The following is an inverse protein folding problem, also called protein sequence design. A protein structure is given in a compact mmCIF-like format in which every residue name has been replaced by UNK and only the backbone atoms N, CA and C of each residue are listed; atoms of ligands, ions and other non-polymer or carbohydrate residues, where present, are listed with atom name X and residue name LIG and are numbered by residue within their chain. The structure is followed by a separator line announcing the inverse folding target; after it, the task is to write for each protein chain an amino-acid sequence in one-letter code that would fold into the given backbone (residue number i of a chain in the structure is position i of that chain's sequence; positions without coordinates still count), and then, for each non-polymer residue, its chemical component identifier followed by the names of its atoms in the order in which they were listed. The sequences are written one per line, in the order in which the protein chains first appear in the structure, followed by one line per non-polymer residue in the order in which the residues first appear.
data_IF_240663354169
#
_entry.id   IF_240663354169
#
_cell.length_a   1.000
_cell.length_b   1.000
_cell.length_c   1.000
_cell.angle_alpha   90.00
_cell.angle_beta   90.00
_cell.angle_gamma   90.00
#
_symmetry.space_group_name_H-M   'P 1'
#
loop_
_entity.id
_entity.type
_entity.pdbx_description
1 polymer ?
#
# COMPACT_ATOMS: atom_id res chain seq x y z
N UNK A 1 18.17 14.75 -8.00
CA UNK A 1 17.94 15.63 -7.98
C UNK A 1 16.10 15.90 -7.99
N UNK A 2 15.68 14.52 -7.62
CA UNK A 2 14.37 14.31 -6.94
C UNK A 2 14.39 15.11 -5.52
N UNK A 3 12.61 15.25 -5.24
CA UNK A 3 12.37 15.71 -4.14
C UNK A 3 11.58 15.22 -3.64
N UNK A 4 11.13 14.56 -2.02
CA UNK A 4 10.52 13.57 -1.65
C UNK A 4 8.94 14.42 -1.62
N UNK A 5 8.56 13.31 -1.57
CA UNK A 5 7.07 13.97 -2.19
C UNK A 5 5.92 13.94 -0.91
N UNK A 6 6.56 12.95 -0.07
CA UNK A 6 5.43 12.94 1.38
C UNK A 6 5.95 14.56 2.55
N UNK A 7 6.79 15.24 1.93
CA UNK A 7 7.49 16.27 3.26
C UNK A 7 6.72 17.30 2.73
N UNK A 8 6.25 17.78 3.90
CA UNK A 8 4.73 18.72 4.05
C UNK A 8 3.53 18.71 2.95
N UNK A 9 3.51 17.64 2.66
CA UNK A 9 1.81 17.20 1.58
C UNK A 9 1.48 17.28 2.81
N UNK A 10 0.06 17.86 2.47
CA UNK A 10 -1.26 18.15 3.54
C UNK A 10 -1.04 18.21 5.20
N UNK A 11 0.38 18.08 5.59
CA UNK A 11 1.14 18.89 7.10
C UNK A 11 2.01 17.21 7.13
N UNK A 12 1.72 16.53 6.19
CA UNK A 12 2.81 15.09 6.67
C UNK A 12 4.16 16.02 7.17
N UNK A 13 4.84 15.31 8.14
CA UNK A 13 6.00 16.04 8.60
C UNK A 13 7.70 15.22 8.04
N UNK A 14 7.50 14.08 7.55
CA UNK A 14 8.93 13.31 7.15
C UNK A 14 8.64 13.49 5.78
N UNK A 15 10.08 12.62 5.06
CA UNK A 15 10.38 12.28 3.62
C UNK A 15 10.07 11.39 2.78
N UNK A 16 9.66 10.18 3.67
CA UNK A 16 9.26 8.69 3.87
C UNK A 16 8.12 8.42 4.29
N UNK A 17 7.00 7.08 4.54
CA UNK A 17 6.71 6.89 5.05
C UNK A 17 7.24 5.50 5.79
N UNK A 18 7.47 5.10 7.15
CA UNK A 18 7.94 3.71 7.82
C UNK A 18 6.88 3.01 8.53
N UNK A 19 5.87 1.81 8.28
CA UNK A 19 5.49 1.36 8.63
C UNK A 19 5.80 0.16 9.25
N UNK A 20 5.56 -0.46 10.78
CA UNK A 20 6.07 -1.37 11.05
C UNK A 20 4.96 -2.31 11.71
N UNK A 21 4.81 -3.43 11.67
CA UNK A 21 3.75 -4.40 11.75
C UNK A 21 2.42 -4.74 11.95
N UNK A 22 1.73 -3.42 12.40
CA UNK A 22 0.62 -3.50 12.82
C UNK A 22 0.25 -1.92 12.24
N UNK A 23 1.31 -1.55 11.51
CA UNK A 23 0.84 0.02 10.90
C UNK A 23 0.90 -0.41 9.70
N UNK A 24 -0.58 0.26 9.10
CA UNK A 24 -1.13 0.02 7.88
C UNK A 24 -0.42 0.44 6.64
N UNK A 25 -0.31 1.91 7.16
CA UNK A 25 0.55 2.94 6.46
C UNK A 25 0.64 3.90 6.87
N UNK A 26 1.53 4.94 6.09
CA UNK A 26 1.48 6.62 6.72
C UNK A 26 2.39 6.13 8.27
N UNK A 27 2.60 5.40 8.54
CA UNK A 27 3.79 5.66 9.96
C UNK A 27 4.85 7.01 9.63
N UNK A 28 5.00 7.56 10.55
CA UNK A 28 5.86 8.78 10.57
C UNK A 28 7.10 8.15 10.75
N UNK A 29 8.82 8.50 10.29
CA UNK A 29 9.99 7.87 10.71
C UNK A 29 10.13 8.54 12.14
N UNK A 30 10.42 8.26 13.02
CA UNK A 30 10.83 8.73 14.34
C UNK A 30 12.49 7.94 14.68
N UNK A 31 13.44 8.65 15.35
CA UNK A 31 14.26 8.43 15.92
C UNK A 31 14.62 7.65 16.93
N UNK A 32 13.58 7.68 17.75
CA UNK A 32 13.05 6.75 18.97
C UNK A 32 13.04 5.59 18.86
N UNK A 33 12.19 5.48 17.42
CA UNK A 33 11.65 4.29 17.21
C UNK A 33 13.06 3.31 16.35
N UNK A 34 13.37 2.33 17.21
CA UNK A 34 14.57 1.29 16.62
C UNK A 34 14.09 0.18 16.54
N UNK A 35 14.50 -0.47 14.92
CA UNK A 35 13.64 -1.84 14.58
C UNK A 35 14.66 -2.80 15.38
N UNK A 36 13.40 -4.12 15.00
CA UNK A 36 14.26 -5.12 16.21
C UNK A 36 14.07 -6.26 15.49
N UNK A 37 15.04 -7.32 15.78
CA UNK A 37 14.77 -8.48 14.86
C UNK A 37 13.56 -9.03 15.04
N UNK A 38 12.93 -9.76 13.79
CA UNK A 38 11.74 -10.15 13.60
C UNK A 38 10.44 -9.36 13.33
N UNK A 39 10.83 -7.68 12.84
CA UNK A 39 10.28 -6.75 12.67
C UNK A 39 9.71 -6.78 11.31
N UNK A 40 9.06 -6.88 10.90
CA UNK A 40 8.68 -6.25 9.44
C UNK A 40 8.43 -4.89 8.88
N UNK A 41 8.56 -4.51 8.22
CA UNK A 41 8.54 -2.72 8.06
C UNK A 41 8.39 -2.29 6.66
N UNK A 42 7.70 -1.81 5.95
CA UNK A 42 7.07 -1.13 4.94
C UNK A 42 7.84 0.43 4.60
N UNK A 43 8.39 0.71 3.43
CA UNK A 43 9.13 1.86 3.67
C UNK A 43 8.72 1.85 2.17
N UNK A 44 8.10 3.41 2.48
CA UNK A 44 7.54 4.21 1.03
C UNK A 44 8.28 4.95 0.77
N UNK A 45 8.31 5.32 -0.53
CA UNK A 45 9.22 6.25 -0.75
C UNK A 45 8.39 7.22 -2.42
N UNK A 46 8.20 8.71 -2.17
CA UNK A 46 7.13 8.73 -3.58
C UNK A 46 8.26 9.84 -3.79
N UNK A 47 8.66 10.38 -5.28
CA UNK A 47 9.30 11.62 -5.05
C UNK A 47 8.41 12.02 -6.43
N UNK A 48 9.15 13.58 -6.57
CA UNK A 48 8.81 14.21 -7.52
C UNK A 48 10.36 14.74 -8.35
N UNK A 49 10.11 14.29 -9.72
CA UNK A 49 11.12 14.84 -10.57
C UNK A 49 10.59 15.49 -11.48
N UNK A 50 11.07 16.69 -11.86
CA UNK A 50 11.26 17.38 -13.08
C UNK A 50 9.65 17.87 -13.27
N UNK A 51 8.76 18.02 -12.03
CA UNK A 51 7.59 18.15 -11.84
C UNK A 51 6.50 16.64 -12.37
N UNK A 52 7.13 15.76 -12.11
CA UNK A 52 6.10 14.80 -12.28
C UNK A 52 6.11 13.84 -11.00
N UNK A 53 5.43 12.96 -10.44
CA UNK A 53 5.14 12.68 -9.19
C UNK A 53 5.28 10.93 -9.35
N UNK A 54 6.14 9.92 -8.80
CA UNK A 54 6.46 8.91 -8.70
C UNK A 54 6.43 7.94 -7.23
N UNK A 55 5.55 6.70 -7.30
CA UNK A 55 5.20 6.69 -6.02
C UNK A 55 5.67 5.08 -5.97
N UNK A 56 6.18 4.51 -4.72
CA UNK A 56 6.69 2.80 -4.76
C UNK A 56 6.86 2.69 -3.26
N UNK A 57 6.19 1.41 -2.92
CA UNK A 57 6.99 0.97 -1.77
C UNK A 57 7.15 -0.58 -1.66
N UNK A 58 7.84 -0.93 -0.60
CA UNK A 58 8.61 -2.50 -0.09
C UNK A 58 8.71 -2.86 1.31
N UNK A 59 8.32 -3.94 0.73
CA UNK A 59 8.69 -4.63 2.43
C UNK A 59 9.58 -4.83 3.00
N UNK A 60 10.44 -4.86 4.15
CA UNK A 60 11.72 -5.59 4.52
C UNK A 60 11.39 -6.30 5.99
N UNK A 61 12.02 -7.22 5.74
CA UNK A 61 12.11 -8.27 7.36
C UNK A 61 13.45 -8.04 7.66
N UNK A 62 12.86 -7.61 9.30
CA UNK A 62 14.33 -7.74 10.15
C UNK A 62 14.92 -8.58 10.76
N UNK A 63 15.91 -9.60 10.27
CA UNK A 63 16.63 -10.10 10.83
C UNK A 63 15.73 -11.62 10.11
N UNK A 64 15.56 -12.27 11.53
CA UNK A 64 14.83 -13.22 11.26
C UNK A 64 13.29 -13.12 11.29
N UNK A 65 12.76 -13.18 10.72
CA UNK A 65 10.83 -12.93 10.73
C UNK A 65 10.45 -14.58 11.12
N UNK A 66 8.92 -14.26 11.55
CA UNK A 66 8.31 -15.55 12.18
C UNK A 66 7.20 -16.19 10.39
N UNK A 67 7.36 -17.06 10.53
CA UNK A 67 6.99 -17.88 9.40
C UNK A 67 5.28 -17.03 8.65
N UNK A 68 4.76 -16.91 9.54
CA UNK A 68 3.68 -16.20 9.56
C UNK A 68 4.15 -14.36 8.64
N UNK A 69 4.73 -13.97 9.37
CA UNK A 69 5.39 -12.45 8.86
C UNK A 69 5.84 -13.07 7.59
N UNK A 70 6.68 -14.07 7.18
CA UNK A 70 7.13 -14.13 5.98
C UNK A 70 6.25 -14.19 5.28
N UNK A 71 5.21 -15.46 5.27
CA UNK A 71 3.96 -15.37 4.98
C UNK A 71 3.31 -14.22 4.27
N UNK A 72 2.78 -13.52 4.75
CA UNK A 72 2.15 -12.22 4.98
C UNK A 72 2.64 -11.38 3.80
N UNK A 73 4.34 -11.10 3.88
CA UNK A 73 5.11 -10.50 3.07
C UNK A 73 4.60 -11.03 1.85
N UNK A 74 5.28 -12.34 1.60
CA UNK A 74 5.34 -13.07 0.29
C UNK A 74 3.83 -12.64 -0.48
N UNK A 75 2.82 -13.00 0.43
CA UNK A 75 1.51 -13.16 -0.13
C UNK A 75 1.24 -11.52 -0.60
N UNK A 76 1.45 -10.44 0.01
CA UNK A 76 1.61 -9.28 -0.10
C UNK A 76 1.78 -8.76 -1.72
N UNK A 77 3.16 -9.18 -1.99
CA UNK A 77 3.92 -9.07 -3.05
C UNK A 77 3.27 -9.96 -4.27
N UNK A 78 3.11 -10.84 -4.18
CA UNK A 78 1.96 -11.85 -5.37
C UNK A 78 0.62 -11.31 -5.49
N UNK A 79 0.30 -10.37 -4.54
CA UNK A 79 -1.24 -9.69 -4.67
C UNK A 79 -0.54 -8.51 -5.79
N UNK A 80 0.32 -7.60 -5.43
CA UNK A 80 0.99 -7.00 -6.37
C UNK A 80 1.08 -7.38 -7.80
N UNK A 81 2.12 -8.28 -7.70
CA UNK A 81 2.58 -9.23 -9.02
C UNK A 81 0.75 -9.88 -9.86
N UNK A 82 0.02 -10.13 -8.95
CA UNK A 82 -1.15 -10.56 -9.74
C UNK A 82 -1.74 -9.28 -10.33
N UNK A 83 -1.90 -8.49 -9.78
CA UNK A 83 -2.25 -6.82 -9.68
C UNK A 83 -1.75 -6.62 -11.52
N UNK A 84 -0.26 -6.56 -10.97
CA UNK A 84 0.36 -6.08 -12.74
C UNK A 84 -0.20 -6.95 -13.62
N UNK A 85 -0.28 -8.22 -13.65
CA UNK A 85 -1.35 -8.88 -14.48
C UNK A 85 -2.03 -9.01 -15.02
N UNK A 86 -3.03 -8.21 -14.52
CA UNK A 86 -4.71 -8.07 -14.90
C UNK A 86 -4.33 -6.64 -15.59
N UNK A 87 -3.53 -5.81 -15.55
CA UNK A 87 -3.35 -4.29 -16.15
C UNK A 87 -3.17 -5.10 -17.78
N UNK A 88 -4.19 -4.14 -18.21
CA UNK A 88 -4.53 -4.58 -19.88
C UNK A 88 -5.66 -3.50 -20.35
N UNK A 89 -5.05 -3.17 -21.95
CA UNK A 89 -5.94 -1.53 -21.95
C UNK A 89 -7.30 -2.27 -22.41
N UNK A 90 -8.41 -2.03 -22.59
CA UNK A 90 -9.74 -1.60 -22.50
C UNK A 90 -10.39 -2.82 -21.73
N UNK A 91 -9.71 -3.43 -20.50
CA UNK A 91 -10.54 -3.85 -19.44
C UNK A 91 -10.88 -3.30 -18.17
N UNK A 92 -11.56 -3.54 -17.55
CA UNK A 92 -11.94 -2.93 -16.38
C UNK A 92 -11.07 -2.71 -15.35
N UNK A 93 -10.90 -1.80 -14.49
CA UNK A 93 -9.65 -2.02 -13.32
C UNK A 93 -10.19 -2.61 -11.97
N UNK A 94 -11.83 -2.89 -12.16
CA UNK A 94 -12.20 -3.95 -11.43
C UNK A 94 -12.03 -5.26 -11.15
N UNK A 95 -11.41 -5.71 -12.53
CA UNK A 95 -10.62 -7.08 -12.48
C UNK A 95 -9.59 -7.29 -11.65
N UNK A 96 -8.58 -6.05 -11.61
CA UNK A 96 -7.57 -6.11 -11.18
C UNK A 96 -7.76 -6.49 -9.91
N UNK A 97 -8.23 -5.24 -9.34
CA UNK A 97 -8.97 -5.24 -7.66
C UNK A 97 -9.51 -6.33 -7.21
N UNK A 98 -10.25 -7.11 -7.90
CA UNK A 98 -10.90 -8.56 -7.81
C UNK A 98 -10.06 -9.35 -7.71
N UNK A 99 -9.28 -9.72 -8.60
CA UNK A 99 -8.20 -10.64 -8.69
C UNK A 99 -7.14 -11.00 -7.31
N UNK A 100 -6.64 -9.48 -6.79
CA UNK A 100 -6.25 -9.31 -5.86
C UNK A 100 -6.94 -9.64 -4.95
N UNK A 101 -7.64 -9.28 -4.40
CA UNK A 101 -8.70 -9.58 -3.67
C UNK A 101 -8.97 -11.13 -2.97
N UNK A 102 -9.42 -11.88 -4.43
CA UNK A 102 -9.22 -13.26 -4.16
C UNK A 102 -7.97 -14.01 -3.63
N UNK A 103 -6.69 -13.31 -3.81
CA UNK A 103 -6.01 -14.00 -3.85
C UNK A 103 -5.23 -13.96 -2.01
N UNK A 104 -6.01 -12.53 -1.78
CA UNK A 104 -5.50 -12.56 -0.57
C UNK A 104 -6.14 -13.08 0.83
N UNK A 105 -7.81 -13.75 -0.13
CA UNK A 105 -8.40 -14.49 1.00
C UNK A 105 -8.55 -16.13 0.92
N UNK A 106 -8.18 -16.17 -0.01
CA UNK A 106 -7.72 -17.85 -0.46
C UNK A 106 -6.51 -17.85 0.21
N UNK A 107 -5.47 -16.95 0.65
CA UNK A 107 -4.60 -17.35 1.60
C UNK A 107 -4.89 -17.30 3.24
N UNK A 108 -6.28 -16.91 3.63
CA UNK A 108 -6.75 -16.57 4.59
C UNK A 108 -6.76 -14.75 5.22
N UNK A 109 -6.10 -13.92 4.48
CA UNK A 109 -5.90 -12.44 4.81
C UNK A 109 -7.05 -11.32 4.18
N UNK A 110 -7.12 -10.51 4.50
CA UNK A 110 -8.13 -9.75 4.28
C UNK A 110 -7.30 -8.26 3.97
N UNK A 111 -8.22 -6.84 2.99
CA UNK A 111 -7.90 -6.28 2.09
C UNK A 111 -8.50 -4.90 2.61
N UNK A 112 -7.55 -4.20 3.27
CA UNK A 112 -8.42 -2.82 3.48
C UNK A 112 -9.20 -1.92 2.39
N UNK A 113 -10.56 -1.59 2.88
CA UNK A 113 -11.17 -1.09 1.51
C UNK A 113 -11.13 0.53 1.01
N UNK A 114 -10.94 0.97 2.38
CA UNK A 114 -11.01 2.30 2.16
C UNK A 114 -9.77 2.93 2.15
N UNK A 115 -8.73 2.30 1.60
CA UNK A 115 -7.96 2.84 1.28
C UNK A 115 -7.48 1.89 0.04
N UNK A 116 -6.93 2.66 -1.21
CA UNK A 116 -6.43 1.88 -2.36
C UNK A 116 -5.40 2.46 -3.10
N UNK A 117 -5.01 2.10 -4.33
CA UNK A 117 -4.03 2.93 -5.10
C UNK A 117 -4.96 4.38 -5.73
N UNK A 118 -4.05 4.47 -6.70
CA UNK A 118 -4.68 6.01 -7.21
C UNK A 118 -3.93 6.26 -8.78
N UNK A 119 -4.31 6.76 -9.25
CA UNK A 119 -3.37 7.89 -10.62
C UNK A 119 -2.28 8.71 -9.71
N UNK A 120 -1.26 8.55 -10.67
CA UNK A 120 -0.12 9.51 -9.93
C UNK A 120 0.61 9.94 -11.69
N UNK A 121 1.03 11.45 -11.29
CA UNK A 121 1.69 11.85 -12.49
C UNK A 121 2.14 13.28 -12.42
N UNK A 122 1.07 14.09 -12.83
CA UNK A 122 0.94 15.35 -12.48
C UNK A 122 0.84 15.77 -11.09
N UNK A 123 -0.29 14.87 -10.34
CA UNK A 123 -0.09 15.16 -8.81
C UNK A 123 -0.33 14.40 -8.16
N UNK A 124 0.16 14.14 -7.14
CA UNK A 124 0.18 13.52 -5.95
C UNK A 124 -0.47 12.32 -6.00
N UNK A 125 -1.58 12.66 -5.78
CA UNK A 125 -2.95 11.87 -6.10
C UNK A 125 -4.37 12.44 -7.02
N UNK A 126 -4.32 11.43 -8.26
CA UNK A 126 -5.29 11.92 -9.39
C UNK A 126 -6.23 10.55 -9.39
N UNK A 127 -7.00 10.82 -10.26
CA UNK A 127 -7.95 10.12 -10.88
C UNK A 127 -7.42 9.01 -11.55
N UNK A 128 -7.13 7.50 -11.61
CA UNK A 128 -8.76 6.69 -10.85
C UNK A 128 -8.15 6.44 -10.01
N UNK A 129 -9.41 6.62 -8.76
CA UNK A 129 -9.20 5.88 -7.82
C UNK A 129 -9.44 3.84 -8.20
N UNK A 130 -8.40 3.21 -7.86
CA UNK A 130 -8.04 1.93 -7.35
C UNK A 130 -8.55 0.91 -6.60
N UNK A 131 -9.50 0.30 -6.38
CA UNK A 131 -9.99 -0.44 -5.47
C UNK A 131 -9.71 -1.84 -5.57
N UNK A 132 -8.83 -2.47 -3.88
CA UNK A 132 -8.92 -3.98 -4.08
C UNK A 132 -10.01 -4.78 -3.59
N UNK A 133 -11.40 -4.17 -3.56
CA UNK A 133 -12.41 -4.81 -2.94
C UNK A 133 -13.88 -4.81 -3.86
N UNK A 134 -13.33 -4.44 -5.31
CA UNK A 134 -14.08 -4.52 -6.96
C UNK A 134 -14.74 -5.78 -6.95
N UNK A 135 -16.03 -5.46 -7.59
CA UNK A 135 -16.81 -6.32 -8.19
C UNK A 135 -15.90 -6.52 -9.56
N UNK A 136 -15.85 -8.21 -10.16
CA UNK A 136 -15.49 -8.42 -11.47
C UNK A 136 -16.07 -7.70 -12.63
N UNK A 137 -15.51 -7.00 -13.67
CA UNK A 137 -16.39 -5.80 -14.75
C UNK A 137 -16.77 -4.73 -14.19
N UNK A 138 -16.35 -4.20 -13.02
CA UNK A 138 -16.84 -2.83 -12.80
C UNK A 138 -15.23 -1.78 -12.52
N UNK A 139 -15.96 -0.46 -12.21
CA UNK A 139 -14.88 0.47 -12.54
C UNK A 139 -14.20 1.07 -13.55
N UNK A 140 -13.74 2.04 -13.66
CA UNK A 140 -13.19 2.95 -14.98
C UNK A 140 -12.07 1.26 -16.12
N UNK A 141 -12.52 1.84 -17.31
CA UNK A 141 -11.76 1.26 -18.22
C UNK A 141 -10.38 2.08 -18.70
N UNK A 142 -9.21 0.56 -18.37
CA UNK A 142 -8.22 1.70 -18.65
C UNK A 142 -7.80 1.46 -20.14
N UNK A 143 -7.38 2.62 -20.29
CA UNK A 143 -6.38 3.19 -21.34
C UNK A 143 -5.23 3.27 -21.52
N UNK A 144 -4.52 3.24 -22.94
CA UNK A 144 -3.13 3.40 -22.81
C UNK A 144 -2.90 5.03 -22.77
N UNK A 145 -1.72 5.16 -21.51
CA UNK A 145 -1.03 6.43 -21.05
C UNK A 145 -1.33 6.51 -19.82
N UNK A 146 -2.58 5.84 -18.96
CA UNK A 146 -3.31 5.95 -17.75
C UNK A 146 -1.80 5.67 -16.85
N UNK A 147 -1.78 5.95 -16.06
CA UNK A 147 -0.80 5.84 -14.70
C UNK A 147 -1.33 5.58 -13.40
N UNK A 148 -1.43 4.25 -12.71
CA UNK A 148 -1.72 4.40 -11.72
C UNK A 148 -0.75 3.58 -10.53
N UNK A 149 -0.90 3.77 -9.08
CA UNK A 149 -0.54 2.41 -8.61
C UNK A 149 -0.76 1.57 -7.71
N UNK A 150 -0.43 0.21 -7.76
CA UNK A 150 -1.29 -1.16 -7.19
C UNK A 150 -0.15 -1.35 -5.99
N UNK A 151 -1.30 -1.06 -4.85
CA UNK A 151 -0.48 -0.92 -3.58
C UNK A 151 -1.70 -1.38 -2.13
N UNK A 152 -2.36 -2.51 -2.41
CA UNK A 152 -2.98 -3.54 -1.40
C UNK A 152 -2.12 -3.72 -0.40
N UNK A 153 -2.93 -3.29 0.75
CA UNK A 153 -2.70 -2.97 2.05
C UNK A 153 -3.19 -4.51 2.38
N UNK A 154 -2.72 -5.55 2.80
CA UNK A 154 -3.17 -6.93 3.35
C UNK A 154 -2.47 -6.83 4.52
N UNK A 155 -4.10 -7.48 5.45
CA UNK A 155 -4.09 -7.41 6.70
C UNK A 155 -4.03 -9.51 7.07
N UNK A 156 -3.47 -9.45 8.30
CA UNK A 156 -3.41 -10.79 8.86
C UNK A 156 -5.00 -11.15 9.78
N UNK A 157 -5.77 -9.88 10.16
CA UNK A 157 -6.86 -10.18 11.05
C UNK A 157 -8.16 -9.12 10.27
N UNK A 158 -9.04 -8.17 10.87
CA UNK A 158 -9.90 -7.65 10.17
C UNK A 158 -9.58 -6.40 9.19
N UNK A 159 -10.15 -6.31 8.48
CA UNK A 159 -9.99 -4.87 7.12
C UNK A 159 -9.82 -3.56 7.54
N UNK A 160 -10.48 -3.88 8.78
CA UNK A 160 -11.10 -2.18 9.59
C UNK A 160 -9.45 -1.75 10.22
N UNK A 161 -9.68 -0.52 10.19
CA UNK A 161 -8.51 0.49 10.89
C UNK A 161 -8.92 1.19 11.53
N UNK A 162 -7.68 1.91 12.38
CA UNK A 162 -8.15 3.87 13.14
C UNK A 162 -6.67 4.14 12.43
N UNK A 163 -7.37 5.74 12.80
CA UNK A 163 -6.00 6.42 12.33
C UNK A 163 -5.53 6.91 13.69
N UNK A 164 -4.10 7.52 14.09
CA UNK A 164 -3.38 7.62 15.07
C UNK A 164 -4.16 9.17 15.69
N UNK A 165 -4.71 9.30 16.54
CA UNK A 165 -5.31 10.75 17.07
C UNK A 165 -3.98 11.47 17.13
N UNK A 166 -2.90 10.99 18.29
CA UNK A 166 -1.45 11.95 18.22
C UNK A 166 -0.97 12.63 17.37
N UNK A 167 -1.18 11.80 15.92
CA UNK A 167 -0.28 12.50 14.68
C UNK A 167 -0.92 12.75 13.30
N UNK A 168 -2.27 12.26 13.91
CA UNK A 168 -3.25 12.37 12.50
C UNK A 168 -2.97 11.59 11.21
N UNK A 169 -2.01 10.83 10.96
CA UNK A 169 -1.40 10.46 9.65
C UNK A 169 -1.15 8.65 9.71
N UNK A 170 -0.66 8.49 10.87
CA UNK A 170 -0.38 7.11 10.63
C UNK A 170 -1.71 5.76 11.25
N UNK A 171 -1.98 4.92 10.42
CA UNK A 171 -2.97 4.19 10.35
C UNK A 171 -2.88 3.05 10.84
N UNK A 172 -3.33 2.39 11.72
CA UNK A 172 -3.40 1.05 12.61
C UNK A 172 -4.06 0.04 12.26
N UNK A 173 -4.14 -0.98 12.47
CA UNK A 173 -5.33 -2.21 12.10
C UNK A 173 -6.03 -2.14 13.82
N UNK A 174 -7.34 -2.23 13.74
CA UNK A 174 -7.84 -2.50 14.48
C UNK A 174 -7.93 -3.41 15.66
N UNK A 175 -7.59 -4.48 15.36
CA UNK A 175 -7.53 -5.60 16.49
C UNK A 175 -5.94 -5.99 16.74
N UNK A 176 -4.97 -5.08 16.26
CA UNK A 176 -3.05 -5.03 16.63
C UNK A 176 -2.82 -6.39 15.49
N UNK A 177 -3.41 -6.68 14.60
CA UNK A 177 -3.02 -7.55 13.50
C UNK A 177 -1.78 -7.23 12.60
N UNK A 178 -1.01 -7.89 12.15
CA UNK A 178 -0.24 -7.61 11.60
C UNK A 178 -0.81 -7.15 9.66
N UNK A 179 -0.15 -6.08 9.28
CA UNK A 179 -0.37 -5.44 8.14
C UNK A 179 0.90 -5.55 7.37
N UNK A 180 0.88 -5.67 5.59
CA UNK A 180 1.79 -5.54 4.96
C UNK A 180 1.11 -4.78 3.63
N UNK A 181 2.45 -3.71 3.00
CA UNK A 181 1.98 -3.37 1.94
C UNK A 181 3.01 -3.03 0.90
N UNK A 182 3.25 -3.56 -0.61
CA UNK A 182 4.00 -3.84 -1.42
C UNK A 182 3.58 -2.71 -2.60
N UNK A 183 3.78 -2.07 -3.06
CA UNK A 183 3.68 -0.97 -4.74
C UNK A 183 4.58 -1.10 -5.45
#
# INVERSE_FOLDING_TARGET
GGIPAPLNYQGFPKSVCTSINNEVCHGIPDEEIVLKEGDIVNVDVSTIYQGYFSDSSRMFCIGNVSPEKEKLVRVTKECVEIGISKVKPWEPIGNMGHAVHMHALENGYTIVKEIGGHGVGLEFHEDPWVSYTSEENSGVIMEPGMMFTIEPMINEGSPDFFVDEDNDWTIYTIDDGLSAQIE
#
